data_IF_944774955708
#
_entry.id   IF_944774955708
#
_cell.length_a   1.000
_cell.length_b   1.000
_cell.length_c   1.000
_cell.angle_alpha   90.00
_cell.angle_beta   90.00
_cell.angle_gamma   90.00
#
_symmetry.space_group_name_H-M   'P 1'
#
loop_
_entity.id
_entity.type
_entity.pdbx_description
1 polymer ?
#
# COMPACT_ATOMS: atom_id res chain seq x y z
N UNK A 1 45.83 44.38 -6.03
CA UNK A 1 45.22 43.62 -4.42
C UNK A 1 43.97 43.64 -4.95
N UNK A 2 43.19 44.78 -5.04
CA UNK A 2 41.26 44.77 -5.34
C UNK A 2 40.81 43.48 -6.05
N UNK A 3 41.91 43.29 -7.11
CA UNK A 3 40.99 42.07 -7.96
C UNK A 3 41.23 40.45 -7.66
N UNK A 4 42.26 40.55 -6.34
CA UNK A 4 42.50 39.70 -5.47
C UNK A 4 41.63 39.02 -4.34
N UNK A 5 40.58 40.45 -4.49
CA UNK A 5 39.83 40.25 -3.07
C UNK A 5 38.44 39.96 -3.52
N UNK A 6 37.79 40.54 -4.72
CA UNK A 6 37.15 40.23 -5.51
C UNK A 6 36.59 38.68 -5.98
N UNK A 7 37.46 38.11 -6.10
CA UNK A 7 37.47 36.65 -6.23
C UNK A 7 37.04 35.88 -5.53
N UNK A 8 38.11 36.45 -3.96
CA UNK A 8 37.60 35.56 -2.59
C UNK A 8 36.43 35.45 -2.18
N UNK A 9 36.17 37.39 -2.20
CA UNK A 9 34.34 37.27 -1.78
C UNK A 9 33.79 36.35 -2.51
N UNK A 10 33.61 36.47 -3.98
CA UNK A 10 32.75 35.94 -4.99
C UNK A 10 32.90 33.99 -4.16
N UNK A 11 33.82 33.80 -3.87
CA UNK A 11 34.02 31.90 -3.09
C UNK A 11 33.75 31.98 -2.22
N UNK A 12 33.28 32.97 -0.97
CA UNK A 12 33.00 32.97 -0.08
C UNK A 12 31.58 32.80 -0.33
N UNK A 13 30.90 33.90 -0.79
CA UNK A 13 29.29 34.12 -1.23
C UNK A 13 28.77 32.40 -2.16
N UNK A 14 29.67 31.77 -2.77
CA UNK A 14 28.71 30.68 -3.23
C UNK A 14 29.29 29.03 -2.70
N UNK A 15 29.61 29.44 -0.84
CA UNK A 15 29.45 28.48 -0.25
C UNK A 15 27.92 28.53 0.65
N UNK A 16 27.31 29.54 0.47
CA UNK A 16 26.24 30.28 1.17
C UNK A 16 24.82 29.19 0.51
N UNK A 17 24.59 28.81 -1.28
CA UNK A 17 23.79 28.25 -1.56
C UNK A 17 24.07 26.96 -0.73
N UNK A 18 22.91 26.20 -0.37
CA UNK A 18 21.91 24.82 -0.65
C UNK A 18 22.12 23.93 -2.13
N UNK A 19 23.27 22.91 -2.28
CA UNK A 19 22.76 22.05 -3.44
C UNK A 19 21.30 21.41 -2.87
N UNK A 20 20.15 22.25 -3.18
CA UNK A 20 18.72 21.30 -3.01
C UNK A 20 18.48 20.50 -4.15
N UNK A 21 18.01 19.30 -3.25
CA UNK A 21 17.18 18.48 -4.74
C UNK A 21 16.11 18.31 -4.26
N UNK A 22 15.28 19.21 -4.37
CA UNK A 22 13.79 19.20 -3.97
C UNK A 22 13.00 19.70 -5.42
N UNK A 23 11.81 18.97 -5.91
CA UNK A 23 10.89 19.30 -7.25
C UNK A 23 9.53 20.51 -6.44
N UNK A 24 9.65 21.52 -6.67
CA UNK A 24 8.58 22.44 -6.67
C UNK A 24 8.74 22.75 -4.73
N UNK A 25 9.75 22.41 -4.05
CA UNK A 25 10.04 22.83 -2.90
C UNK A 25 11.00 23.49 -2.60
N UNK A 26 11.47 24.75 -1.84
CA UNK A 26 12.75 25.52 -1.21
C UNK A 26 13.34 25.19 -0.20
N UNK A 27 12.73 24.16 0.75
CA UNK A 27 12.81 23.45 2.13
C UNK A 27 12.87 21.85 1.74
N UNK A 28 13.85 20.80 1.06
CA UNK A 28 13.49 19.52 0.89
C UNK A 28 13.88 18.92 2.15
N UNK A 29 12.92 17.80 2.48
CA UNK A 29 13.06 16.76 3.87
C UNK A 29 14.09 15.75 3.56
N UNK A 30 14.03 15.20 2.48
CA UNK A 30 14.71 13.70 1.44
C UNK A 30 15.73 14.82 0.48
N UNK A 31 16.52 13.42 0.16
CA UNK A 31 17.50 13.56 -1.01
C UNK A 31 16.75 14.10 -2.14
N UNK A 32 15.26 13.29 -2.60
CA UNK A 32 14.42 13.98 -3.46
C UNK A 32 12.94 13.97 -3.14
N UNK A 33 12.36 15.14 -2.85
CA UNK A 33 11.81 15.74 -1.91
C UNK A 33 11.20 16.49 -3.23
N UNK A 34 9.59 15.48 -3.55
CA UNK A 34 8.78 16.34 -4.82
C UNK A 34 7.55 16.59 -3.75
N UNK A 35 7.13 18.15 -4.14
CA UNK A 35 5.97 18.34 -3.85
C UNK A 35 4.80 18.69 -4.62
N UNK A 36 3.50 18.01 -4.73
CA UNK A 36 2.40 18.41 -5.50
C UNK A 36 2.41 19.85 -5.99
N UNK A 37 2.28 20.10 -6.88
CA UNK A 37 1.61 21.65 -7.29
C UNK A 37 0.65 22.34 -6.82
N UNK A 38 -0.52 21.14 -6.30
CA UNK A 38 -1.92 21.60 -5.78
C UNK A 38 -1.63 21.22 -3.94
N UNK A 39 -0.63 21.51 -3.34
CA UNK A 39 -0.62 20.92 -2.17
C UNK A 39 -1.95 21.42 -1.32
N UNK A 40 -2.15 20.73 -0.33
CA UNK A 40 -3.41 20.45 0.56
C UNK A 40 -4.65 20.90 -0.41
N UNK A 41 -4.25 20.74 -1.82
CA UNK A 41 -5.71 21.19 -3.03
C UNK A 41 -6.52 19.71 -3.05
N UNK A 42 -7.02 19.68 -4.17
CA UNK A 42 -7.87 18.45 -5.02
C UNK A 42 -6.22 18.09 -6.03
N UNK A 43 -6.07 16.94 -6.35
CA UNK A 43 -5.31 16.55 -7.17
C UNK A 43 -5.80 16.87 -8.72
N UNK A 44 -4.57 17.35 -9.99
CA UNK A 44 -4.79 17.35 -11.15
C UNK A 44 -4.08 15.81 -11.21
N UNK A 45 -4.90 15.63 -12.63
CA UNK A 45 -4.56 15.11 -13.86
C UNK A 45 -3.25 14.83 -14.08
N UNK A 46 -2.05 15.27 -13.99
CA UNK A 46 -0.40 15.71 -14.24
C UNK A 46 0.00 15.66 -12.56
N UNK A 47 -0.65 15.45 -11.45
CA UNK A 47 -0.23 15.26 -10.36
C UNK A 47 0.92 13.73 -10.35
N UNK A 48 1.39 13.58 -9.32
CA UNK A 48 2.46 12.48 -9.37
C UNK A 48 3.48 12.11 -10.32
N UNK A 49 4.29 11.02 -10.36
CA UNK A 49 5.41 10.29 -11.01
C UNK A 49 4.93 9.35 -11.59
N UNK A 50 5.55 9.34 -12.71
CA UNK A 50 5.02 8.19 -14.00
C UNK A 50 6.63 7.44 -13.78
N UNK A 51 6.55 6.60 -13.41
CA UNK A 51 7.66 5.46 -13.24
C UNK A 51 7.60 4.60 -14.81
N UNK A 52 8.85 3.78 -15.11
CA UNK A 52 8.74 3.15 -15.83
C UNK A 52 7.56 2.07 -15.94
N UNK A 53 7.24 1.46 -17.50
CA UNK A 53 6.24 0.65 -17.69
C UNK A 53 6.64 -0.66 -18.15
N UNK A 54 6.26 -1.46 -18.03
CA UNK A 54 6.72 -3.08 -19.00
C UNK A 54 5.99 -3.76 -18.54
N UNK A 55 5.72 -4.62 -19.49
CA UNK A 55 4.67 -5.99 -19.91
C UNK A 55 5.29 -7.32 -19.14
N UNK A 56 6.50 -7.23 -19.05
CA UNK A 56 7.19 -8.58 -18.59
C UNK A 56 8.65 -7.95 -17.90
N UNK A 57 8.62 -8.90 -16.75
CA UNK A 57 9.99 -8.87 -15.98
C UNK A 57 10.64 -10.40 -15.35
N UNK A 58 9.72 -11.62 -15.88
CA UNK A 58 10.75 -12.85 -15.67
C UNK A 58 11.99 -13.05 -16.35
N UNK A 59 12.59 -13.51 -15.90
CA UNK A 59 14.80 -13.68 -16.20
C UNK A 59 15.17 -12.68 -16.37
N UNK A 60 14.56 -11.12 -15.79
CA UNK A 60 15.16 -10.06 -15.45
C UNK A 60 15.52 -9.49 -14.05
N UNK A 61 16.74 -8.92 -13.54
CA UNK A 61 17.15 -8.82 -12.35
C UNK A 61 17.59 -7.38 -12.25
N UNK A 62 16.29 -6.88 -11.06
CA UNK A 62 17.07 -5.26 -11.11
C UNK A 62 18.20 -4.89 -11.11
N UNK A 63 19.26 -3.70 -10.91
CA UNK A 63 20.31 -3.09 -11.27
C UNK A 63 20.24 -3.00 -9.59
N UNK A 64 19.41 -2.77 -9.07
CA UNK A 64 19.58 -1.67 -7.62
C UNK A 64 18.36 -2.58 -6.86
N UNK A 65 18.78 -2.62 -5.36
CA UNK A 65 17.64 -2.81 -4.61
C UNK A 65 16.75 -1.34 -4.10
N UNK A 66 15.42 -2.01 -4.55
CA UNK A 66 14.31 -0.84 -4.64
C UNK A 66 14.10 0.00 -5.95
N UNK A 67 14.81 -0.96 -7.05
CA UNK A 67 14.32 0.07 -8.09
C UNK A 67 12.76 -0.43 -8.58
N UNK A 68 11.94 0.28 -8.79
CA UNK A 68 10.97 0.01 -9.07
C UNK A 68 10.11 0.57 -10.80
N UNK A 69 9.02 -0.43 -11.47
CA UNK A 69 8.45 -0.41 -12.25
C UNK A 69 7.27 -0.66 -12.43
N UNK A 70 6.10 -0.62 -13.15
CA UNK A 70 4.46 -0.42 -13.10
C UNK A 70 4.47 -1.68 -14.51
N UNK A 71 3.77 -2.46 -14.04
CA UNK A 71 3.94 -4.13 -15.00
C UNK A 71 2.28 -3.41 -15.61
N UNK A 72 2.45 -3.75 -16.75
CA UNK A 72 0.96 -3.58 -17.51
C UNK A 72 0.32 -5.01 -17.98
N UNK A 73 0.65 -6.16 -17.44
CA UNK A 73 0.06 -7.67 -17.88
C UNK A 73 0.74 -8.54 -16.45
N UNK A 74 -0.21 -9.15 -17.00
CA UNK A 74 0.40 -10.85 -15.55
C UNK A 74 1.70 -10.93 -16.29
N UNK A 75 2.40 -11.44 -14.80
CA UNK A 75 3.57 -11.91 -15.32
C UNK A 75 3.96 -12.68 -14.11
N UNK A 76 3.88 -14.02 -14.26
CA UNK A 76 4.14 -15.20 -12.97
C UNK A 76 2.84 -15.53 -12.65
N UNK A 77 3.60 -15.34 -11.11
CA UNK A 77 2.56 -14.82 -10.04
C UNK A 77 2.65 -13.46 -9.74
N UNK A 78 2.91 -12.19 -10.71
CA UNK A 78 2.46 -11.10 -10.51
C UNK A 78 1.76 -10.42 -11.05
N UNK A 79 0.78 -9.73 -10.73
CA UNK A 79 -0.71 -9.08 -12.00
C UNK A 79 -0.33 -7.39 -11.76
N UNK A 80 -0.72 -7.04 -12.96
CA UNK A 80 -0.68 -5.41 -13.16
C UNK A 80 -0.65 -4.27 -12.35
N UNK A 81 0.79 -3.83 -12.07
CA UNK A 81 0.87 -2.97 -10.39
C UNK A 81 1.98 -2.49 -10.72
N UNK A 82 2.14 -1.88 -9.18
CA UNK A 82 3.71 -1.16 -9.11
C UNK A 82 4.52 -2.28 -8.45
N UNK A 83 5.96 -2.69 -8.91
CA UNK A 83 6.61 -3.95 -8.76
C UNK A 83 8.03 -3.44 -8.13
N UNK A 84 8.81 -3.77 -7.58
CA UNK A 84 10.04 -3.32 -6.96
C UNK A 84 11.27 -4.59 -6.85
N UNK A 85 12.16 -4.68 -7.34
CA UNK A 85 13.41 -5.16 -6.70
C UNK A 85 13.58 -5.52 -5.27
N UNK A 86 14.07 -6.66 -4.99
CA UNK A 86 14.39 -6.86 -3.39
C UNK A 86 15.45 -7.14 -3.25
N UNK A 87 16.18 -7.11 -4.03
CA UNK A 87 17.45 -7.71 -4.53
C UNK A 87 17.89 -9.26 -5.06
N UNK A 88 16.91 -10.16 -4.79
CA UNK A 88 16.71 -11.87 -5.29
C UNK A 88 15.58 -11.89 -5.90
N UNK A 89 14.45 -11.07 -6.07
CA UNK A 89 13.08 -11.01 -6.66
C UNK A 89 12.35 -9.68 -6.88
N UNK A 90 11.88 -9.93 -8.01
CA UNK A 90 10.78 -8.64 -7.83
C UNK A 90 9.28 -9.17 -7.24
N UNK A 91 9.15 -8.00 -6.37
CA UNK A 91 8.10 -8.20 -5.12
C UNK A 91 6.77 -7.12 -6.13
N UNK A 92 5.80 -7.72 -5.63
CA UNK A 92 4.64 -6.25 -5.51
C UNK A 92 4.58 -5.52 -4.47
N UNK A 93 4.35 -3.78 -4.70
CA UNK A 93 4.24 -3.06 -3.67
C UNK A 93 2.49 -3.00 -3.51
N UNK A 94 2.40 -2.88 -2.16
CA UNK A 94 1.20 -2.83 -1.63
C UNK A 94 0.63 -4.16 -1.38
N UNK A 95 1.35 -5.38 -0.92
CA UNK A 95 0.73 -6.28 -0.70
C UNK A 95 0.18 -7.15 -1.27
N UNK A 96 -0.43 -8.30 -1.02
CA UNK A 96 -1.11 -9.05 -1.53
C UNK A 96 -2.80 -8.59 -1.45
N UNK A 97 -3.25 -8.12 -2.28
CA UNK A 97 -4.46 -8.22 -1.90
C UNK A 97 -5.36 -8.60 -1.51
N UNK A 98 -6.01 -9.44 -0.05
CA UNK A 98 -7.08 -9.73 0.46
C UNK A 98 -8.10 -9.96 -0.18
N UNK A 99 -8.20 -11.40 -1.05
CA UNK A 99 -9.44 -11.75 -2.00
C UNK A 99 -10.09 -12.50 -0.55
N UNK A 100 -11.65 -13.05 -0.80
CA UNK A 100 -12.74 -13.50 0.18
C UNK A 100 -11.53 -14.89 0.30
N UNK A 101 -10.91 -15.24 -0.91
CA UNK A 101 -10.11 -16.88 -0.65
C UNK A 101 -8.78 -16.60 -0.11
N UNK A 102 -8.83 -15.43 0.79
CA UNK A 102 -8.06 -15.46 2.05
C UNK A 102 -8.45 -15.56 3.20
N UNK A 103 -9.62 -16.22 3.58
CA UNK A 103 -10.42 -16.09 4.84
C UNK A 103 -10.61 -17.25 4.51
N UNK A 104 -10.71 -18.00 5.82
CA UNK A 104 -11.48 -19.23 6.49
C UNK A 104 -12.23 -18.85 7.58
N UNK A 105 -12.78 -20.06 8.19
CA UNK A 105 -13.48 -19.93 9.41
C UNK A 105 -13.97 -21.81 9.15
N UNK A 106 -13.55 -22.19 10.84
CA UNK A 106 -13.83 -23.37 10.65
C UNK A 106 -14.79 -23.59 12.42
N UNK A 107 -15.59 -24.72 12.40
CA UNK A 107 -16.61 -24.74 12.92
C UNK A 107 -16.49 -24.84 15.10
N UNK A 108 -17.25 -23.69 15.37
CA UNK A 108 -18.21 -23.57 14.72
C UNK A 108 -19.04 -22.26 13.94
N UNK A 109 -18.09 -21.50 13.54
CA UNK A 109 -18.08 -20.21 12.33
C UNK A 109 -18.02 -21.10 11.30
N UNK A 110 -18.88 -20.19 10.42
CA UNK A 110 -18.56 -20.89 8.91
C UNK A 110 -18.49 -19.63 8.23
N UNK A 111 -17.46 -19.54 7.24
CA UNK A 111 -16.81 -18.37 6.40
C UNK A 111 -17.86 -18.58 5.05
N UNK A 112 -18.35 -17.57 4.15
CA UNK A 112 -19.11 -18.10 2.73
C UNK A 112 -17.79 -17.03 2.15
N UNK A 113 -17.04 -17.46 0.84
CA UNK A 113 -15.83 -17.22 0.24
C UNK A 113 -17.24 -16.47 -1.22
N UNK A 114 -17.95 -16.20 -1.51
CA UNK A 114 -18.64 -15.63 -2.36
C UNK A 114 -19.21 -14.69 -1.56
N UNK A 115 -19.66 -14.26 -0.07
CA UNK A 115 -20.26 -13.23 -0.08
C UNK A 115 -19.28 -12.48 1.34
N UNK A 116 -18.15 -13.01 1.63
CA UNK A 116 -17.54 -12.89 2.39
C UNK A 116 -17.98 -12.42 4.00
N UNK A 117 -19.06 -13.35 3.90
CA UNK A 117 -19.76 -12.99 5.53
C UNK A 117 -19.22 -14.50 6.31
N UNK A 118 -19.31 -13.83 7.84
CA UNK A 118 -18.91 -14.70 8.45
C UNK A 118 -20.01 -15.27 9.37
N UNK A 119 -20.86 -16.14 9.89
CA UNK A 119 -21.81 -16.95 10.94
C UNK A 119 -21.66 -18.17 11.52
N UNK A 120 -22.55 -18.00 12.67
CA UNK A 120 -23.05 -18.93 13.02
C UNK A 120 -24.18 -19.45 13.21
N UNK A 121 -24.61 -20.92 13.02
CA UNK A 121 -25.84 -20.96 12.79
C UNK A 121 -26.71 -21.12 14.03
N UNK A 122 -27.78 -20.91 13.98
CA UNK A 122 -28.45 -21.45 15.41
C UNK A 122 -28.42 -22.26 15.57
N UNK A 123 -28.81 -22.51 17.13
CA UNK A 123 -28.65 -24.16 17.66
C UNK A 123 -29.53 -24.95 17.73
N UNK A 124 -29.60 -26.44 17.16
CA UNK A 124 -31.03 -27.32 17.07
C UNK A 124 -30.70 -28.52 18.07
N UNK A 125 -31.56 -29.28 18.34
CA UNK A 125 -31.47 -30.26 18.67
C UNK A 125 -30.45 -31.72 18.59
N UNK A 126 -29.52 -31.38 17.66
CA UNK A 126 -28.79 -32.04 16.82
C UNK A 126 -27.25 -31.42 16.82
N UNK A 127 -27.51 -30.08 16.63
CA UNK A 127 -26.25 -29.14 16.50
C UNK A 127 -26.00 -27.95 17.48
N UNK A 128 -24.95 -27.60 18.15
CA UNK A 128 -24.53 -26.08 18.52
C UNK A 128 -24.52 -25.12 17.98
N UNK A 129 -24.83 -23.96 18.73
CA UNK A 129 -24.90 -22.95 17.88
C UNK A 129 -25.35 -22.03 18.34
N UNK A 130 -25.79 -20.42 17.89
CA UNK A 130 -26.37 -18.92 18.67
C UNK A 130 -28.14 -19.57 19.24
N UNK A 131 -27.89 -18.85 20.29
CA UNK A 131 -29.73 -18.90 20.94
C UNK A 131 -30.36 -17.55 20.78
N UNK A 132 -31.28 -17.64 19.98
CA UNK A 132 -32.31 -16.57 19.21
C UNK A 132 -32.85 -16.06 20.45
N UNK A 133 -33.55 -14.56 20.26
CA UNK A 133 -34.74 -14.46 21.13
C UNK A 133 -35.88 -15.11 21.24
N UNK A 134 -36.24 -15.66 20.52
CA UNK A 134 -37.41 -16.68 20.35
C UNK A 134 -36.91 -18.02 21.31
N UNK A 135 -35.69 -18.34 21.22
CA UNK A 135 -35.26 -19.28 22.28
C UNK A 135 -35.36 -18.75 23.40
N UNK A 136 -34.91 -17.81 23.99
CA UNK A 136 -34.90 -16.97 25.04
C UNK A 136 -36.28 -17.05 26.02
N UNK A 137 -37.15 -16.40 25.44
CA UNK A 137 -38.47 -16.75 25.78
C UNK A 137 -38.91 -17.82 25.81
N UNK A 138 -38.87 -19.38 24.95
CA UNK A 138 -39.46 -20.23 25.33
C UNK A 138 -38.74 -20.99 26.98
N UNK A 139 -37.13 -20.86 26.98
CA UNK A 139 -36.19 -21.14 28.25
C UNK A 139 -36.90 -20.37 29.52
N UNK A 140 -37.66 -18.96 29.30
CA UNK A 140 -38.15 -18.02 30.03
C UNK A 140 -39.81 -18.55 30.86
N UNK A 141 -40.38 -18.81 30.01
CA UNK A 141 -41.80 -19.26 29.94
C UNK A 141 -41.86 -20.27 30.46
N UNK A 142 -41.16 -21.88 29.86
CA UNK A 142 -40.58 -22.94 30.95
C UNK A 142 -40.24 -23.08 32.13
N UNK A 143 -39.75 -22.08 32.72
CA UNK A 143 -39.53 -21.98 34.35
C UNK A 143 -40.28 -21.53 35.40
N UNK A 144 -41.36 -21.10 34.84
CA UNK A 144 -42.96 -20.43 35.78
C UNK A 144 -43.79 -21.24 35.63
N UNK A 145 -43.50 -22.66 35.57
CA UNK A 145 -44.93 -23.74 35.81
C UNK A 145 -43.63 -24.55 36.74
#
# INVERSE_FOLDING_TARGET
MKKRLSTLIIFCVLNLFKAQVGINTTSPTATLDIVGKNQGGVADAKDGIVIPRVSKITNVSGNAKGQMVYLTANDVSLVPGYVFWDGTNWKQLGGASLTLSNFSASSPLIYNSTTGSFSINQSNSSSNGYLSSADWNILMVSKML
#
